data_IF_259011983582
#
_entry.id   IF_259011983582
#
_cell.length_a   1.000
_cell.length_b   1.000
_cell.length_c   1.000
_cell.angle_alpha   90.00
_cell.angle_beta   90.00
_cell.angle_gamma   90.00
#
_symmetry.space_group_name_H-M   'P 1'
#
loop_
_entity.id
_entity.type
_entity.pdbx_description
1 polymer ?
#
# COMPACT_ATOMS: atom_id res chain seq x y z
N UNK A 1 -2.07 -19.06 9.62
CA UNK A 1 -1.73 -18.81 8.02
C UNK A 1 0.12 -18.68 8.30
N UNK A 2 1.18 -19.48 7.84
CA UNK A 2 2.28 -18.58 8.14
C UNK A 2 3.18 -17.88 7.02
N UNK A 3 3.74 -16.71 7.89
CA UNK A 3 4.11 -15.67 7.19
C UNK A 3 5.49 -16.24 5.93
N UNK A 4 5.01 -17.00 5.50
CA UNK A 4 6.15 -17.34 4.33
C UNK A 4 6.46 -16.06 3.47
N UNK A 5 5.40 -15.04 3.13
CA UNK A 5 5.30 -14.53 1.90
C UNK A 5 6.50 -13.58 2.52
N UNK A 6 6.83 -13.06 3.39
CA UNK A 6 7.66 -12.26 3.79
C UNK A 6 9.40 -11.96 3.37
N UNK A 7 9.43 -12.84 3.03
CA UNK A 7 10.60 -13.95 2.44
C UNK A 7 10.87 -13.38 0.53
N UNK A 8 10.00 -12.83 -0.04
CA UNK A 8 9.66 -12.73 -1.24
C UNK A 8 10.42 -10.79 -1.59
N UNK A 9 9.94 -10.20 -0.42
CA UNK A 9 10.51 -8.95 -0.21
C UNK A 9 11.70 -8.36 -0.04
N UNK A 10 12.78 -9.68 1.05
CA UNK A 10 14.01 -9.33 1.04
C UNK A 10 15.03 -9.75 0.05
N UNK A 11 14.54 -9.50 -1.04
CA UNK A 11 15.05 -9.60 -2.72
C UNK A 11 14.76 -8.31 -3.60
N UNK A 12 13.73 -8.38 -3.32
CA UNK A 12 12.72 -7.01 -4.02
C UNK A 12 12.95 -5.48 -3.34
N UNK A 13 14.18 -5.08 -4.70
CA UNK A 13 14.77 -3.59 -4.37
C UNK A 13 13.92 -3.13 -4.97
N UNK A 14 12.96 -2.41 -5.29
CA UNK A 14 11.71 -1.66 -5.80
C UNK A 14 11.01 -0.72 -5.22
N UNK A 15 10.23 0.93 -5.26
CA UNK A 15 9.64 0.97 -4.62
C UNK A 15 8.60 0.30 -4.27
N UNK A 16 7.99 0.18 -3.46
CA UNK A 16 6.49 -0.42 -2.95
C UNK A 16 5.26 0.58 -2.69
N UNK A 17 4.46 0.71 -3.08
CA UNK A 17 3.83 2.10 -2.40
C UNK A 17 1.99 1.28 -2.44
N UNK A 18 2.08 1.44 -1.21
CA UNK A 18 0.44 0.84 -0.75
C UNK A 18 -0.39 1.86 -0.80
N UNK A 19 -1.46 1.81 -2.04
CA UNK A 19 -3.04 2.48 -1.33
C UNK A 19 -4.14 1.62 -1.14
N UNK A 20 -4.39 1.86 0.13
CA UNK A 20 -5.56 1.47 0.85
C UNK A 20 -6.21 2.09 1.76
N UNK A 21 -7.87 1.51 2.25
CA UNK A 21 -8.31 2.28 3.21
C UNK A 21 -7.80 2.14 4.41
N UNK A 22 -7.90 3.24 4.94
CA UNK A 22 -7.73 3.74 6.51
C UNK A 22 -8.54 2.71 7.66
N UNK A 23 -9.42 2.46 7.29
CA UNK A 23 -10.85 1.54 8.14
C UNK A 23 -9.92 0.14 8.74
N UNK A 24 -9.64 -0.01 7.63
CA UNK A 24 -8.38 -1.87 7.84
C UNK A 24 -7.46 -1.82 8.26
N UNK A 25 -7.02 -2.21 9.24
CA UNK A 25 -5.10 -2.02 10.00
C UNK A 25 -4.49 -2.71 8.71
N UNK A 26 -3.52 -2.15 8.41
CA UNK A 26 -2.27 -2.89 7.47
C UNK A 26 -1.37 -2.36 8.83
N UNK A 27 -0.37 -3.76 8.85
CA UNK A 27 0.55 -4.09 9.76
C UNK A 27 1.70 -2.61 8.75
N UNK A 28 1.98 -1.32 9.17
CA UNK A 28 2.20 -0.71 8.31
C UNK A 28 4.03 -0.80 8.96
N UNK A 29 4.37 -0.85 10.52
CA UNK A 29 5.76 -1.10 11.03
C UNK A 29 6.03 -2.21 10.43
N UNK A 30 5.55 -3.16 10.06
CA UNK A 30 6.45 -4.66 9.74
C UNK A 30 6.21 -4.76 8.41
N UNK A 31 5.54 -3.94 7.48
CA UNK A 31 6.12 -4.06 6.16
C UNK A 31 7.05 -2.94 5.95
N UNK A 32 7.41 -2.12 6.53
CA UNK A 32 8.65 -0.96 6.39
C UNK A 32 9.90 -1.80 6.73
N UNK A 33 9.81 -2.49 8.07
CA UNK A 33 10.83 -3.20 8.68
C UNK A 33 11.22 -4.18 7.35
N UNK A 34 10.54 -5.11 6.29
CA UNK A 34 10.76 -5.80 5.39
C UNK A 34 11.24 -4.92 4.01
N UNK A 35 10.48 -3.84 3.92
CA UNK A 35 10.68 -3.21 2.96
C UNK A 35 11.26 -2.36 2.58
N UNK A 36 12.47 -2.09 1.65
CA UNK A 36 13.71 -0.71 1.92
C UNK A 36 13.16 0.58 1.57
N UNK A 37 12.14 0.24 0.16
CA UNK A 37 11.18 1.50 -0.03
C UNK A 37 9.95 1.26 -0.43
N UNK A 38 9.33 2.14 0.84
CA UNK A 38 7.82 1.93 0.90
C UNK A 38 7.26 2.86 1.67
N UNK A 39 6.10 3.51 0.97
CA UNK A 39 5.12 4.24 1.16
C UNK A 39 3.95 3.47 1.22
N UNK A 40 3.09 4.42 1.60
CA UNK A 40 1.44 4.27 2.31
C UNK A 40 1.07 5.47 1.73
N UNK A 41 -0.31 5.34 1.51
CA UNK A 41 -1.38 6.40 0.59
C UNK A 41 -2.51 5.71 1.56
N UNK A 42 -3.27 6.19 2.57
CA UNK A 42 -4.90 6.12 2.82
C UNK A 42 -6.09 7.01 1.96
N UNK A 43 -7.05 6.21 1.75
CA UNK A 43 -8.14 6.77 1.00
C UNK A 43 -9.42 6.42 2.47
N UNK A 44 -9.33 7.85 3.16
CA UNK A 44 -10.22 8.03 4.18
C UNK A 44 -11.87 7.49 3.88
N UNK A 45 -12.69 7.15 4.96
CA UNK A 45 -14.37 7.04 4.49
C UNK A 45 -14.60 5.90 3.55
N UNK A 46 -13.50 5.30 3.22
CA UNK A 46 -13.61 3.39 2.61
C UNK A 46 -13.56 2.73 3.28
N UNK A 47 -14.19 1.59 2.74
CA UNK A 47 -14.45 0.15 2.77
C UNK A 47 -13.50 -1.08 2.39
N UNK A 48 -13.65 -2.06 2.13
CA UNK A 48 -12.50 -3.06 1.88
C UNK A 48 -12.13 -2.55 -0.03
N UNK A 49 -13.04 -2.52 -0.18
CA UNK A 49 -13.18 -2.11 -1.69
C UNK A 49 -12.68 -0.55 -2.12
N UNK A 50 -12.05 0.62 -1.87
CA UNK A 50 -11.78 1.91 -2.19
C UNK A 50 -11.53 2.26 -3.51
N UNK A 51 -11.37 1.24 -4.55
CA UNK A 51 -11.56 1.00 -5.97
C UNK A 51 -12.66 1.09 -6.47
N UNK A 52 -13.85 0.54 -6.26
CA UNK A 52 -15.21 0.37 -6.12
C UNK A 52 -16.32 1.63 -5.87
N UNK A 53 -16.12 2.06 -3.93
CA UNK A 53 -16.19 2.61 -3.02
C UNK A 53 -16.32 4.17 -3.76
N UNK A 54 -15.25 4.45 -4.23
CA UNK A 54 -14.85 5.59 -4.10
C UNK A 54 -13.72 6.07 -5.31
N UNK A 55 -14.08 5.46 -6.22
CA UNK A 55 -12.98 5.24 -8.03
C UNK A 55 -12.74 6.81 -8.43
N UNK A 56 -12.81 7.80 -8.14
CA UNK A 56 -12.50 9.30 -8.06
C UNK A 56 -11.10 9.57 -7.47
N UNK A 57 -11.63 8.79 -6.08
CA UNK A 57 -10.68 9.27 -4.96
C UNK A 57 -9.02 8.29 -5.03
N UNK A 58 -9.80 7.81 -5.22
CA UNK A 58 -8.79 5.95 -5.49
C UNK A 58 -7.97 5.74 -6.97
N UNK A 59 -8.39 6.68 -7.87
CA UNK A 59 -7.91 7.10 -8.83
C UNK A 59 -6.66 8.06 -8.79
N UNK A 60 -6.92 9.47 -8.25
CA UNK A 60 -6.39 10.64 -7.99
C UNK A 60 -5.05 9.88 -7.14
N UNK A 61 -5.52 9.24 -6.16
CA UNK A 61 -4.29 9.00 -5.04
C UNK A 61 -3.13 7.60 -5.89
N UNK A 62 -3.96 7.29 -6.51
CA UNK A 62 -3.37 6.25 -6.98
C UNK A 62 -2.49 7.02 -8.19
N UNK A 63 -2.74 7.94 -8.77
CA UNK A 63 -1.71 8.55 -10.05
C UNK A 63 -0.53 9.06 -8.89
N UNK A 64 -1.17 9.89 -7.79
CA UNK A 64 -0.06 10.40 -6.84
C UNK A 64 1.16 9.66 -6.57
N UNK A 65 0.50 7.93 -6.36
CA UNK A 65 1.27 7.34 -5.76
C UNK A 65 2.53 7.06 -7.05
N UNK A 66 2.22 6.48 -8.44
CA UNK A 66 2.57 6.08 -9.24
C UNK A 66 3.60 7.41 -9.94
N UNK A 67 3.31 8.59 -9.53
CA UNK A 67 4.27 9.72 -9.82
C UNK A 67 5.01 9.95 -8.77
N UNK A 68 5.11 9.40 -7.30
CA UNK A 68 5.95 8.98 -6.21
C UNK A 68 7.57 8.38 -6.65
N UNK A 69 6.99 7.18 -7.25
CA UNK A 69 8.14 6.27 -7.87
C UNK A 69 9.05 7.25 -8.85
N UNK A 70 10.13 7.17 -8.59
CA UNK A 70 11.25 7.76 -9.54
C UNK A 70 12.01 5.90 -10.11
#
# INVERSE_FOLDING_TARGET
MSGKASRVYESVNVPVVLVNARLWPTNSEKNKKHIKDYSIYYIEDSGHFPMLEKPNEFNTILMEAVKSVK
#
